data_IF_910914769767
#
_entry.id   IF_910914769767
#
_cell.length_a   1.000
_cell.length_b   1.000
_cell.length_c   1.000
_cell.angle_alpha   90.00
_cell.angle_beta   90.00
_cell.angle_gamma   90.00
#
_symmetry.space_group_name_H-M   'P 1'
#
loop_
_entity.id
_entity.type
_entity.pdbx_description
1 polymer ?
#
# COMPACT_ATOMS: atom_id res chain seq x y z
N UNK A 1 -15.16 8.60 -1.55
CA UNK A 1 -13.88 8.11 -1.59
C UNK A 1 -13.28 8.79 -0.49
N UNK A 2 -12.74 9.97 -0.39
CA UNK A 2 -11.99 11.15 0.12
C UNK A 2 -12.45 10.68 1.72
N UNK A 3 -13.76 11.01 2.02
CA UNK A 3 -13.75 10.38 3.40
C UNK A 3 -13.28 9.80 4.06
N UNK A 4 -13.02 8.17 3.97
CA UNK A 4 -12.16 7.24 4.68
C UNK A 4 -11.06 7.66 4.43
N UNK A 5 -10.23 7.83 3.42
CA UNK A 5 -8.97 8.35 3.19
C UNK A 5 -8.55 9.74 4.32
N UNK A 6 -9.07 10.64 4.46
CA UNK A 6 -9.61 12.11 5.09
C UNK A 6 -9.44 11.62 6.63
N UNK A 7 -10.47 10.82 6.83
CA UNK A 7 -10.47 10.11 8.51
C UNK A 7 -9.31 9.62 8.75
N UNK A 8 -8.69 8.08 7.95
CA UNK A 8 -7.49 7.86 8.11
C UNK A 8 -6.52 8.49 8.03
N UNK A 9 -6.59 9.65 7.31
CA UNK A 9 -4.64 10.62 7.82
C UNK A 9 -5.09 11.23 9.00
N UNK A 10 -6.63 11.88 9.39
CA UNK A 10 -6.66 12.34 10.77
C UNK A 10 -6.35 11.40 11.77
N UNK A 11 -6.67 10.25 11.86
CA UNK A 11 -6.48 9.19 12.93
C UNK A 11 -5.15 9.16 13.03
N UNK A 12 -4.28 8.78 12.19
CA UNK A 12 -2.73 9.06 11.58
C UNK A 12 -2.05 10.07 12.63
N UNK A 13 -2.38 11.18 12.13
CA UNK A 13 -2.05 12.55 12.70
C UNK A 13 -2.52 12.35 13.89
N UNK A 14 -3.61 12.20 14.50
CA UNK A 14 -3.85 12.03 15.84
C UNK A 14 -3.02 11.11 16.61
N UNK A 15 -2.67 9.74 16.25
CA UNK A 15 -1.97 8.52 16.58
C UNK A 15 -0.83 9.32 17.01
N UNK A 16 -0.17 9.71 16.06
CA UNK A 16 1.34 9.90 16.08
C UNK A 16 1.55 11.21 17.15
N UNK A 17 0.91 12.38 17.18
CA UNK A 17 0.26 12.96 18.01
C UNK A 17 0.92 12.22 19.79
N UNK A 18 -0.34 11.77 20.04
CA UNK A 18 -0.96 10.85 21.14
C UNK A 18 0.67 10.26 21.23
N UNK A 19 1.15 9.51 20.60
CA UNK A 19 2.17 8.73 20.87
C UNK A 19 3.92 9.14 21.13
N UNK A 20 3.98 10.69 20.59
CA UNK A 20 4.82 11.67 21.28
C UNK A 20 4.65 12.43 22.33
N UNK A 21 3.49 12.58 23.24
CA UNK A 21 3.49 13.11 24.54
C UNK A 21 2.91 11.86 25.16
N UNK A 22 2.99 10.75 24.73
CA UNK A 22 2.51 9.72 26.25
C UNK A 22 3.48 9.61 27.03
N UNK A 23 5.10 9.49 26.88
CA UNK A 23 5.83 9.69 27.73
C UNK A 23 5.86 10.66 28.65
N UNK A 24 5.59 11.45 28.56
CA UNK A 24 5.65 12.60 29.34
C UNK A 24 4.24 12.91 30.50
N UNK A 25 3.54 11.81 30.11
CA UNK A 25 2.03 11.82 31.09
C UNK A 25 2.63 11.34 32.30
N UNK A 26 1.73 11.56 33.38
CA UNK A 26 1.57 10.72 34.85
C UNK A 26 1.46 9.26 34.20
N UNK A 27 1.60 8.20 35.20
CA UNK A 27 1.59 6.86 34.69
C UNK A 27 -0.19 6.44 34.60
N UNK A 28 -1.16 7.34 35.54
CA UNK A 28 -2.77 7.05 35.00
C UNK A 28 -2.97 7.51 33.97
N UNK A 29 -2.59 8.49 33.73
CA UNK A 29 -2.42 9.06 32.26
C UNK A 29 -2.23 8.34 31.56
N UNK A 30 -1.30 8.01 31.03
CA UNK A 30 -0.65 6.93 30.31
C UNK A 30 -1.80 5.42 30.26
N UNK A 31 -1.49 5.01 31.34
CA UNK A 31 -2.18 3.67 30.93
C UNK A 31 -3.84 3.88 30.33
N UNK A 32 -4.14 5.33 30.53
CA UNK A 32 -5.65 5.75 29.85
C UNK A 32 -5.44 6.15 28.50
N UNK A 33 -4.35 6.73 28.04
CA UNK A 33 -3.77 6.87 26.77
C UNK A 33 -3.87 6.12 25.80
N UNK A 34 -2.61 5.01 26.32
CA UNK A 34 -2.69 3.68 25.99
C UNK A 34 -3.65 2.80 25.42
N UNK A 35 -4.67 2.26 26.21
CA UNK A 35 -6.06 2.07 26.12
C UNK A 35 -6.76 2.67 25.05
N UNK A 36 -6.88 4.22 24.81
CA UNK A 36 -7.51 4.95 23.52
C UNK A 36 -6.38 4.68 22.60
N UNK A 37 -4.99 4.57 22.83
CA UNK A 37 -4.42 4.15 21.53
C UNK A 37 -4.87 2.50 20.75
N UNK A 38 -5.21 1.62 21.45
CA UNK A 38 -5.35 0.33 20.86
C UNK A 38 -6.98 0.53 19.95
N UNK A 39 -7.83 1.10 20.92
CA UNK A 39 -9.17 1.26 19.89
C UNK A 39 -9.04 2.01 18.95
N UNK A 40 -8.28 3.25 18.66
CA UNK A 40 -8.13 4.05 17.77
C UNK A 40 -7.57 3.24 16.27
N UNK A 41 -6.24 2.28 16.87
CA UNK A 41 -5.75 1.60 16.13
C UNK A 41 -6.80 0.59 15.40
N UNK A 42 -7.76 -0.13 16.23
CA UNK A 42 -8.55 -0.96 15.39
C UNK A 42 -9.35 -0.19 14.57
N UNK A 43 -9.99 0.69 15.18
CA UNK A 43 -10.75 1.69 14.22
C UNK A 43 -10.18 1.96 12.68
N UNK A 44 -8.93 1.79 12.86
CA UNK A 44 -8.11 2.46 11.82
C UNK A 44 -7.46 0.91 10.62
N UNK A 45 -7.59 -0.07 11.37
CA UNK A 45 -7.92 -1.31 10.82
C UNK A 45 -9.19 -1.29 10.05
N UNK A 46 -10.31 -1.17 10.60
CA UNK A 46 -11.39 -1.45 9.60
C UNK A 46 -11.35 -0.37 8.97
N UNK A 47 -11.37 1.13 9.03
CA UNK A 47 -11.28 2.15 7.26
C UNK A 47 -9.89 2.12 6.66
N UNK A 48 -9.14 1.05 7.01
CA UNK A 48 -8.11 0.90 5.91
C UNK A 48 -8.53 -0.24 5.13
N UNK A 49 -9.30 -1.24 5.94
CA UNK A 49 -10.05 -2.57 4.87
C UNK A 49 -11.36 -1.78 3.91
N UNK A 50 -11.49 -1.35 4.42
CA UNK A 50 -13.20 -0.64 3.62
C UNK A 50 -12.39 0.45 2.67
N UNK A 51 -11.11 1.05 2.66
CA UNK A 51 -10.63 1.65 1.81
C UNK A 51 -10.13 1.03 0.83
N UNK A 52 -9.21 -0.10 1.35
CA UNK A 52 -8.98 -1.44 0.10
C UNK A 52 -9.74 -1.96 -0.49
N UNK A 53 -10.75 -2.26 -0.11
CA UNK A 53 -11.55 -3.17 -0.67
C UNK A 53 -12.26 -1.82 -1.76
N UNK A 54 -12.74 -0.76 -1.58
CA UNK A 54 -13.17 0.51 -2.81
C UNK A 54 -12.55 0.24 -3.43
N UNK A 55 -10.71 0.84 -2.86
CA UNK A 55 -9.90 0.70 -4.74
C UNK A 55 -9.68 -0.41 -5.50
N UNK A 56 -9.90 -1.81 -4.45
CA UNK A 56 -10.15 -2.92 -5.59
C UNK A 56 -10.98 -3.12 -6.35
N UNK A 57 -12.15 -2.48 -5.75
CA UNK A 57 -13.76 -2.18 -6.46
C UNK A 57 -13.25 -1.23 -8.21
N UNK A 58 -12.88 -0.16 -7.56
CA UNK A 58 -12.32 0.98 -8.73
C UNK A 58 -11.73 0.60 -9.91
N UNK A 59 -10.45 -0.46 -9.41
CA UNK A 59 -9.52 -0.65 -10.93
C UNK A 59 -10.47 -1.44 -11.29
N UNK A 60 -11.33 -2.74 -10.82
CA UNK A 60 -12.47 -3.85 -11.59
C UNK A 60 -13.07 -3.12 -12.35
N UNK A 61 -13.83 -1.88 -12.37
CA UNK A 61 -14.55 -1.09 -12.79
C UNK A 61 -13.83 -0.48 -13.86
N UNK A 62 -12.50 -0.16 -13.91
CA UNK A 62 -11.50 0.70 -14.79
C UNK A 62 -10.91 -0.54 -15.76
N UNK A 63 -12.01 -1.76 -15.72
CA UNK A 63 -11.27 -2.94 -16.47
C UNK A 63 -9.56 -3.29 -16.09
N UNK A 64 -9.37 -3.59 -15.12
CA UNK A 64 -8.29 -3.92 -14.36
C UNK A 64 -8.20 -5.16 -14.05
N UNK A 65 -7.54 -5.97 -14.39
CA UNK A 65 -7.70 -7.79 -14.08
C UNK A 65 -6.71 -8.14 -14.07
N UNK A 66 -5.94 -9.25 -13.19
CA UNK A 66 -4.59 -9.73 -12.70
C UNK A 66 -5.10 -11.24 -13.18
N UNK A 67 -3.95 -12.49 -13.73
CA UNK A 67 -4.58 -13.85 -13.71
C UNK A 67 -3.54 -14.16 -12.93
N UNK A 68 -2.89 -14.60 -11.87
CA UNK A 68 -1.87 -15.32 -10.94
C UNK A 68 -1.49 -16.50 -11.88
N UNK A 69 -2.46 -17.37 -12.24
CA UNK A 69 -1.51 -18.93 -13.04
C UNK A 69 -0.80 -18.45 -13.98
N UNK A 70 -1.64 -17.34 -14.77
CA UNK A 70 -0.05 -16.84 -16.25
C UNK A 70 0.38 -15.93 -15.94
N UNK A 71 0.54 -15.17 -14.90
CA UNK A 71 1.38 -13.87 -14.38
C UNK A 71 0.85 -12.89 -15.84
N UNK A 72 -0.68 -12.67 -15.87
CA UNK A 72 -0.97 -11.63 -17.01
C UNK A 72 -1.52 -10.59 -16.21
N UNK A 73 -1.31 -9.40 -16.81
CA UNK A 73 -2.03 -8.37 -16.33
C UNK A 73 -3.24 -7.71 -17.59
N UNK A 74 -4.11 -7.44 -17.29
CA UNK A 74 -5.43 -6.93 -18.81
C UNK A 74 -5.48 -5.60 -18.25
N UNK A 75 -5.73 -4.53 -19.05
CA UNK A 75 -6.83 -3.39 -18.92
C UNK A 75 -6.90 -2.88 -20.24
N UNK A 76 -7.86 -2.80 -20.26
CA UNK A 76 -9.08 -2.35 -21.43
C UNK A 76 -8.38 -2.69 -22.87
N UNK A 77 -8.44 -3.98 -22.58
CA UNK A 77 -8.08 -4.92 -23.86
C UNK A 77 -6.62 -5.33 -24.31
N UNK A 78 -5.58 -4.02 -23.51
CA UNK A 78 -4.29 -4.13 -23.73
C UNK A 78 -3.71 -5.47 -22.22
N UNK A 79 -2.86 -6.41 -22.84
CA UNK A 79 -2.31 -7.45 -22.07
C UNK A 79 -0.89 -7.19 -21.88
N UNK A 80 -0.27 -7.51 -20.83
CA UNK A 80 0.89 -7.97 -20.62
C UNK A 80 1.16 -9.36 -19.86
N UNK A 81 2.41 -9.75 -19.95
CA UNK A 81 3.06 -11.34 -19.12
C UNK A 81 3.89 -10.89 -18.26
N UNK A 82 4.28 -10.64 -17.49
CA UNK A 82 5.39 -10.52 -16.22
C UNK A 82 5.59 -11.97 -15.45
N UNK A 83 7.11 -11.69 -15.21
CA UNK A 83 7.65 -12.25 -14.56
C UNK A 83 7.06 -12.35 -12.57
N UNK A 84 7.41 -13.84 -12.65
CA UNK A 84 6.73 -14.11 -11.08
C UNK A 84 7.22 -13.09 -10.36
N UNK A 85 8.57 -12.20 -10.11
CA UNK A 85 8.40 -11.17 -9.33
C UNK A 85 7.79 -9.65 -9.68
N UNK A 86 7.97 -9.41 -10.58
CA UNK A 86 7.10 -8.47 -11.05
C UNK A 86 5.93 -8.70 -11.01
N UNK A 87 5.16 -10.09 -10.98
CA UNK A 87 3.96 -9.84 -10.33
C UNK A 87 3.00 -9.88 -9.52
N UNK A 88 4.11 -10.36 -8.25
CA UNK A 88 4.33 -10.52 -6.64
C UNK A 88 4.11 -9.11 -6.29
N UNK A 89 5.27 -8.17 -7.17
CA UNK A 89 4.80 -7.07 -6.47
C UNK A 89 3.87 -6.08 -7.14
N UNK A 90 3.73 -6.39 -8.19
CA UNK A 90 2.38 -5.50 -8.55
C UNK A 90 1.14 -5.76 -7.77
N UNK A 91 0.69 -6.91 -7.85
CA UNK A 91 -0.55 -8.02 -6.96
C UNK A 91 -0.37 -7.51 -5.50
N UNK A 92 0.90 -6.96 -4.60
CA UNK A 92 1.00 -6.48 -3.85
C UNK A 92 0.85 -5.23 -3.86
N UNK A 93 1.17 -4.66 -4.40
CA UNK A 93 1.06 -3.09 -4.65
C UNK A 93 -0.63 -2.76 -4.45
N UNK A 94 -0.98 -3.64 -5.64
CA UNK A 94 -2.41 -3.48 -6.12
C UNK A 94 -3.47 -3.90 -4.89
N UNK A 95 -3.33 -4.85 -4.33
CA UNK A 95 -4.05 -5.11 -2.70
C UNK A 95 -3.93 -4.03 -1.61
N UNK A 96 -2.69 -3.19 -1.75
CA UNK A 96 -2.58 -2.05 -0.72
C UNK A 96 -2.60 -0.75 -1.23
N UNK A 97 -3.33 -0.43 -2.09
CA UNK A 97 -3.12 0.73 -3.14
C UNK A 97 -2.82 1.91 -1.89
N UNK A 98 -2.38 3.34 -2.09
CA UNK A 98 -2.11 4.37 -1.86
C UNK A 98 -1.46 4.30 -0.13
N UNK A 99 -0.50 2.86 -0.44
CA UNK A 99 0.10 2.77 0.94
C UNK A 99 1.60 2.70 0.64
N UNK A 100 2.51 3.15 1.61
CA UNK A 100 4.01 3.34 1.30
C UNK A 100 4.67 1.59 1.98
N UNK A 101 5.65 1.04 0.95
CA UNK A 101 6.38 0.25 1.86
C UNK A 101 7.33 0.50 1.55
N UNK A 102 8.38 0.36 2.67
CA UNK A 102 9.92 0.28 2.39
C UNK A 102 10.09 -1.09 1.35
N UNK A 103 11.48 -0.87 0.70
CA UNK A 103 12.07 -2.27 0.28
C UNK A 103 11.85 -3.02 0.75
N UNK A 104 12.89 -2.99 2.67
CA UNK A 104 13.09 -3.99 3.14
C UNK A 104 11.46 -5.06 3.64
N UNK A 105 10.17 -4.37 3.47
CA UNK A 105 9.23 -4.34 3.89
C UNK A 105 7.95 -5.24 2.45
N UNK A 106 8.64 -4.43 1.64
CA UNK A 106 8.22 -5.48 -0.02
C UNK A 106 9.32 -6.74 -0.05
N UNK A 107 10.57 -6.99 0.24
CA UNK A 107 11.23 -8.21 0.60
C UNK A 107 10.49 -8.83 1.69
N UNK A 108 10.43 -9.16 2.34
CA UNK A 108 9.57 -10.31 3.50
C UNK A 108 7.92 -9.85 2.94
N UNK A 109 7.37 -8.93 2.89
CA UNK A 109 5.85 -9.37 2.37
C UNK A 109 5.72 -9.60 0.96
N UNK A 110 5.59 -9.21 -0.12
CA UNK A 110 5.67 -9.60 -1.13
C UNK A 110 6.24 -10.40 -1.90
N UNK A 111 7.64 -10.79 -1.66
CA UNK A 111 8.25 -11.85 -2.02
C UNK A 111 9.17 -12.82 -1.51
N UNK A 112 8.47 -12.85 -0.05
CA UNK A 112 9.41 -13.52 1.29
C UNK A 112 10.80 -14.69 0.77
N UNK A 113 11.58 -13.48 0.29
CA UNK A 113 13.22 -14.07 -0.11
C UNK A 113 13.77 -13.61 0.63
N UNK A 114 14.95 -14.36 1.41
CA UNK A 114 16.15 -13.84 1.86
C UNK A 114 17.10 -13.80 1.39
N UNK A 115 17.39 -14.22 -0.30
CA UNK A 115 18.31 -14.15 -1.07
C UNK A 115 18.38 -12.69 -1.63
N UNK A 116 17.41 -11.85 -1.79
CA UNK A 116 17.43 -10.55 -2.90
C UNK A 116 17.84 -9.51 -1.55
N UNK A 117 18.56 -8.69 -2.07
CA UNK A 117 18.67 -7.26 -1.30
C UNK A 117 17.80 -6.05 -1.81
N UNK A 118 17.74 -5.01 -0.81
CA UNK A 118 16.85 -4.38 -1.04
C UNK A 118 17.07 -3.07 -2.42
N UNK A 119 18.19 -3.13 -2.76
CA UNK A 119 18.80 -2.32 -4.05
C UNK A 119 17.81 -2.99 -5.25
N UNK A 120 17.94 -4.44 -5.37
CA UNK A 120 16.96 -4.96 -6.47
C UNK A 120 16.06 -4.82 -6.40
N UNK A 121 15.12 -4.35 -5.29
CA UNK A 121 13.29 -3.66 -5.67
C UNK A 121 13.39 -2.78 -6.65
N UNK A 122 14.00 -1.50 -6.77
CA UNK A 122 14.22 -0.64 -7.29
C UNK A 122 13.93 -0.84 -8.75
N UNK A 123 14.85 -1.86 -9.20
CA UNK A 123 15.18 -2.41 -10.48
C UNK A 123 13.43 -2.94 -11.11
N UNK A 124 12.89 -3.57 -9.77
CA UNK A 124 11.58 -4.35 -10.56
C UNK A 124 10.55 -3.59 -9.94
N UNK A 125 10.59 -2.46 -9.26
CA UNK A 125 10.00 -1.09 -9.51
C UNK A 125 9.59 -0.29 -10.77
N UNK A 126 10.69 -0.56 -11.56
CA UNK A 126 11.10 0.37 -13.00
C UNK A 126 10.39 -0.60 -13.86
N UNK A 127 10.47 -1.51 -13.89
CA UNK A 127 9.98 -2.61 -15.08
C UNK A 127 8.57 -2.60 -14.19
N UNK A 128 7.93 -2.51 -13.45
CA UNK A 128 6.38 -2.55 -13.11
C UNK A 128 5.95 -1.60 -13.92
N UNK A 129 6.54 -0.50 -13.35
CA UNK A 129 6.14 1.44 -13.61
C UNK A 129 6.51 0.92 -15.48
N UNK A 130 6.97 0.49 -16.15
CA UNK A 130 7.11 0.04 -17.74
C UNK A 130 5.69 -0.22 -17.85
N UNK A 131 5.68 -1.22 -17.18
CA UNK A 131 4.19 -2.00 -17.74
C UNK A 131 3.27 -1.05 -17.33
N UNK A 132 2.71 -0.50 -16.25
CA UNK A 132 1.64 0.30 -15.86
C UNK A 132 1.40 1.39 -16.91
N UNK A 133 2.81 1.39 -17.36
CA UNK A 133 2.65 3.18 -18.76
C UNK A 133 2.24 2.38 -19.82
N UNK A 134 2.77 1.16 -19.69
CA UNK A 134 2.28 0.41 -21.50
C UNK A 134 0.87 0.26 -21.94
N UNK A 135 0.42 0.12 -20.23
CA UNK A 135 -0.85 -0.42 -20.81
C UNK A 135 -1.75 0.43 -20.06
N UNK A 136 -1.51 1.80 -19.94
CA UNK A 136 -2.31 2.92 -20.10
C UNK A 136 -2.94 2.98 -18.33
N UNK A 137 -2.82 2.16 -17.24
CA UNK A 137 -3.24 1.85 -16.03
C UNK A 137 -3.45 3.12 -15.42
N UNK A 138 -4.83 3.60 -15.21
CA UNK A 138 -4.52 5.19 -14.17
C UNK A 138 -3.85 5.29 -13.22
N UNK A 139 -2.83 4.95 -13.09
CA UNK A 139 -1.73 4.74 -11.72
C UNK A 139 -0.39 5.23 -11.60
N UNK A 140 0.22 5.89 -10.84
CA UNK A 140 1.57 5.79 -10.50
C UNK A 140 2.19 5.11 -9.62
N UNK A 141 2.96 4.30 -9.69
CA UNK A 141 4.02 3.73 -9.13
C UNK A 141 5.04 4.97 -8.06
N UNK A 142 5.04 5.00 -6.90
CA UNK A 142 5.63 6.35 -6.84
C UNK A 142 6.34 6.15 -5.89
N UNK A 143 7.67 6.84 -5.14
CA UNK A 143 8.60 6.93 -4.47
C UNK A 143 9.01 7.95 -3.82
N UNK A 144 8.76 7.78 -2.75
CA UNK A 144 8.91 8.92 -1.21
C UNK A 144 10.50 8.41 -0.39
N UNK A 145 11.44 9.41 -0.64
CA UNK A 145 12.56 9.09 0.40
C UNK A 145 12.24 8.88 1.85
N UNK A 146 12.66 7.92 2.60
CA UNK A 146 12.23 7.96 3.97
C UNK A 146 10.72 6.65 3.96
N UNK A 147 10.16 6.92 2.92
CA UNK A 147 8.44 6.37 2.80
C UNK A 147 8.67 5.18 2.09
N UNK A 148 8.81 4.78 1.04
CA UNK A 148 9.34 3.42 -0.09
C UNK A 148 8.47 4.42 -1.27
N UNK A 149 7.49 2.92 -1.10
CA UNK A 149 7.39 3.19 -2.55
C UNK A 149 5.87 2.42 -2.50
N UNK A 150 5.01 3.42 -3.54
CA UNK A 150 2.98 2.85 -3.22
C UNK A 150 2.80 2.97 -4.36
N UNK A 151 1.75 2.04 -4.76
CA UNK A 151 0.92 2.80 -5.89
C UNK A 151 -0.49 3.15 -6.09
N UNK A 152 -0.27 4.43 -6.61
CA UNK A 152 -1.65 5.52 -6.35
C UNK A 152 -2.15 5.75 -7.74
N UNK A 153 -3.63 5.24 -7.92
CA UNK A 153 -4.48 5.52 -8.96
C UNK A 153 -4.94 6.89 -8.61
N UNK A 154 -4.89 7.64 -9.78
CA UNK A 154 -5.36 8.83 -10.28
C UNK A 154 -6.83 8.83 -10.87
N UNK A 155 -7.58 9.52 -9.70
CA UNK A 155 -8.90 9.22 -10.17
C UNK A 155 -9.47 10.98 -10.27
#
# INVERSE_FOLDING_TARGET
MSVYADLLKFKIGLLDRVKRELPKLRPIAQQAASEDLVIIEDQMAGYQQRLDLWYHRVWELQGLYLDPDNRRITHQGREATLTRREFQLLEFLLAHPHRYFTAQQILGQAWSDPALFPEEVRNYVRRVRRIILALEVPADLLNRPGKGYSLVFRI
#
